data_IF_642027775427
#
_entry.id   IF_642027775427
#
_cell.length_a   1.000
_cell.length_b   1.000
_cell.length_c   1.000
_cell.angle_alpha   90.00
_cell.angle_beta   90.00
_cell.angle_gamma   90.00
#
_symmetry.space_group_name_H-M   'P 1'
#
loop_
_entity.id
_entity.type
_entity.pdbx_description
1 polymer ?
#
# COMPACT_ATOMS: atom_id res chain seq x y z
N UNK A 1 13.48 -1.71 16.70
CA UNK A 1 13.54 -0.52 17.35
C UNK A 1 14.35 0.56 17.01
N UNK A 2 15.47 0.50 16.59
CA UNK A 2 16.35 1.78 16.15
C UNK A 2 15.91 2.04 15.15
N UNK A 3 15.59 1.24 13.98
CA UNK A 3 15.05 2.07 12.56
C UNK A 3 13.92 2.79 12.45
N UNK A 4 13.21 2.77 13.31
CA UNK A 4 12.34 3.81 13.23
C UNK A 4 12.45 5.15 13.89
N UNK A 5 13.44 5.43 14.48
CA UNK A 5 13.55 6.92 15.07
C UNK A 5 14.96 7.54 14.14
N UNK A 6 15.85 6.87 12.93
CA UNK A 6 15.75 7.73 11.91
C UNK A 6 15.23 8.27 11.29
N UNK A 7 13.75 8.24 10.82
CA UNK A 7 12.88 8.93 10.21
C UNK A 7 12.23 10.24 11.13
N UNK A 8 12.05 10.24 13.18
CA UNK A 8 11.70 10.64 13.14
C UNK A 8 11.79 12.64 12.77
N UNK A 9 13.19 12.82 12.43
CA UNK A 9 13.44 13.95 12.38
C UNK A 9 12.44 14.60 11.24
N UNK A 10 12.39 13.96 9.77
CA UNK A 10 11.98 13.80 8.58
C UNK A 10 10.52 13.94 8.71
N UNK A 11 9.84 13.00 9.65
CA UNK A 11 8.39 13.17 9.42
C UNK A 11 7.82 14.52 10.76
N UNK A 12 8.75 15.08 11.35
CA UNK A 12 8.80 15.92 12.07
C UNK A 12 8.61 17.40 11.39
N UNK A 13 10.01 17.44 10.53
CA UNK A 13 9.67 18.72 8.92
C UNK A 13 8.83 18.45 8.90
N UNK A 14 8.14 17.69 7.96
CA UNK A 14 6.88 17.50 7.07
C UNK A 14 5.67 17.43 7.96
N UNK A 15 5.76 17.30 9.46
CA UNK A 15 4.44 17.83 9.79
C UNK A 15 4.43 19.13 10.46
N UNK A 16 5.77 20.13 10.29
CA UNK A 16 5.77 21.30 10.28
C UNK A 16 5.57 22.00 9.65
N UNK A 17 5.92 21.47 8.29
CA UNK A 17 5.73 21.98 6.79
C UNK A 17 4.20 22.19 6.74
N UNK A 18 3.60 21.10 6.99
CA UNK A 18 2.03 20.57 6.85
C UNK A 18 0.71 21.01 7.58
N UNK A 19 1.43 21.69 8.84
CA UNK A 19 0.17 22.28 9.87
C UNK A 19 -0.77 23.02 9.67
N UNK A 20 -0.15 23.80 9.03
CA UNK A 20 -0.85 25.44 8.54
C UNK A 20 -2.03 24.98 7.14
N UNK A 21 -1.61 23.92 6.12
CA UNK A 21 -2.24 23.67 5.32
C UNK A 21 -3.98 23.52 5.73
N UNK A 22 -4.41 24.36 5.03
CA UNK A 22 -5.98 24.36 4.67
C UNK A 22 -6.90 23.67 3.90
N UNK A 23 -8.33 23.07 3.74
CA UNK A 23 -8.87 22.39 2.75
C UNK A 23 -8.50 22.70 1.90
N UNK A 24 -8.30 23.52 1.41
CA UNK A 24 -8.16 24.33 0.09
C UNK A 24 -6.43 24.40 -0.48
N UNK A 25 -5.86 24.04 0.03
CA UNK A 25 -4.32 23.23 0.10
C UNK A 25 -4.89 21.67 -0.31
N UNK A 26 -5.09 20.95 0.86
CA UNK A 26 -5.48 19.31 0.75
C UNK A 26 -6.25 19.06 -0.45
N UNK A 27 -7.49 20.01 -1.06
CA UNK A 27 -8.33 19.49 -2.28
C UNK A 27 -7.20 19.34 -3.00
N UNK A 28 -6.16 20.09 -3.24
CA UNK A 28 -5.10 20.06 -4.50
C UNK A 28 -4.09 18.38 -4.22
N UNK A 29 -4.61 17.80 -3.33
CA UNK A 29 -3.47 16.93 -3.34
C UNK A 29 -4.03 15.73 -3.73
N UNK A 30 -3.16 14.74 -4.21
CA UNK A 30 -3.70 13.43 -4.87
C UNK A 30 -2.73 12.26 -4.64
N UNK A 31 -3.14 11.68 -3.70
CA UNK A 31 -2.76 11.16 -2.51
C UNK A 31 -2.74 9.67 -3.44
N UNK A 32 -2.02 8.70 -3.16
CA UNK A 32 -1.49 6.80 -4.31
C UNK A 32 -0.79 6.05 -2.83
N UNK A 33 -1.34 5.22 -3.73
CA UNK A 33 -0.62 3.96 -2.82
C UNK A 33 -0.86 2.35 -3.66
N UNK A 34 0.02 1.61 -3.22
CA UNK A 34 0.09 0.11 -3.90
C UNK A 34 -0.43 -0.92 -2.67
N UNK A 35 -1.43 -1.35 -2.66
CA UNK A 35 -1.62 -2.24 -1.39
C UNK A 35 -1.63 -4.01 -2.07
N UNK A 36 -1.04 -4.43 -1.54
CA UNK A 36 -1.67 -6.33 -1.45
C UNK A 36 -2.17 -7.08 -0.83
N UNK A 37 -3.04 -7.20 -1.10
CA UNK A 37 -4.57 -8.12 -0.20
C UNK A 37 -4.36 -9.75 -0.57
N UNK A 38 -3.73 -10.51 -0.07
CA UNK A 38 -3.77 -11.95 0.52
C UNK A 38 -4.80 -13.03 0.00
N UNK A 39 -4.96 -13.50 -0.85
CA UNK A 39 -6.14 -14.12 -1.36
C UNK A 39 -6.26 -15.55 0.05
N UNK A 40 -5.40 -15.70 1.20
CA UNK A 40 -6.06 -16.14 2.50
C UNK A 40 -5.13 -14.88 3.78
N UNK A 41 -6.27 -14.97 4.50
CA UNK A 41 -5.64 -14.48 5.67
C UNK A 41 -4.48 -14.33 6.36
N UNK A 42 -4.03 -13.47 6.91
CA UNK A 42 -2.92 -13.10 6.92
C UNK A 42 -2.51 -14.31 8.43
N UNK A 43 -3.92 -13.73 8.81
CA UNK A 43 -3.51 -14.32 10.82
C UNK A 43 -2.66 -15.91 10.85
N UNK A 44 -3.70 -16.57 9.72
CA UNK A 44 -3.36 -18.11 9.48
C UNK A 44 -2.83 -19.04 10.82
N UNK A 45 -3.51 -18.31 12.24
CA UNK A 45 -3.59 -19.46 13.01
C UNK A 45 -5.17 -19.39 13.35
N UNK A 46 -4.59 -21.05 13.22
CA UNK A 46 -5.64 -22.38 13.86
C UNK A 46 -5.22 -22.31 15.33
N UNK A 47 -6.49 -22.07 15.81
CA UNK A 47 -6.12 -22.87 17.73
C UNK A 47 -6.21 -24.58 18.01
N UNK A 48 -5.58 -24.97 18.17
CA UNK A 48 -5.12 -26.44 18.69
C UNK A 48 -5.31 -26.86 19.78
N UNK A 49 -6.31 -27.70 20.59
CA UNK A 49 -5.41 -28.16 21.81
C UNK A 49 -4.88 -29.53 21.73
N UNK A 50 -3.67 -29.75 21.78
CA UNK A 50 -2.72 -30.84 22.33
C UNK A 50 -2.45 -31.06 23.26
N UNK A 51 -1.99 -32.50 23.34
CA UNK A 51 -0.96 -33.13 24.78
C UNK A 51 0.68 -32.43 24.56
N UNK A 52 0.84 -32.79 25.78
CA UNK A 52 2.44 -32.48 25.74
C UNK A 52 2.86 -33.44 24.92
N UNK A 53 3.88 -33.22 24.03
CA UNK A 53 4.85 -34.26 23.19
C UNK A 53 4.08 -34.71 21.61
N UNK A 54 2.58 -33.95 21.41
CA UNK A 54 2.06 -33.66 20.48
C UNK A 54 2.06 -33.13 19.23
N UNK A 55 3.37 -31.87 19.38
CA UNK A 55 3.81 -30.50 18.41
C UNK A 55 4.09 -31.50 17.34
N UNK A 56 4.38 -32.27 16.76
CA UNK A 56 5.01 -32.46 15.79
C UNK A 56 4.06 -33.90 15.01
N UNK A 57 3.00 -34.19 15.82
CA UNK A 57 2.37 -35.30 14.90
C UNK A 57 1.22 -34.51 13.65
N UNK A 58 1.26 -34.93 12.76
CA UNK A 58 0.46 -34.68 11.43
C UNK A 58 -1.18 -33.91 11.72
N UNK A 59 -1.83 -34.95 12.84
CA UNK A 59 -2.79 -33.93 13.36
C UNK A 59 -3.11 -32.89 14.15
N UNK A 60 -1.41 -32.48 14.40
CA UNK A 60 -1.62 -31.48 14.81
C UNK A 60 -0.81 -30.40 14.46
N UNK A 61 -0.56 -30.14 13.07
CA UNK A 61 -0.23 -29.69 12.03
C UNK A 61 -0.78 -29.28 10.98
N UNK A 62 -1.22 -27.55 10.61
CA UNK A 62 -1.67 -27.24 9.04
C UNK A 62 -0.88 -27.04 8.18
N UNK A 63 -0.90 -27.29 6.78
CA UNK A 63 -0.06 -27.44 5.89
C UNK A 63 -0.51 -26.22 5.67
N UNK A 64 1.04 -25.61 5.43
CA UNK A 64 0.88 -23.75 4.91
C UNK A 64 1.22 -23.61 3.40
N UNK A 65 0.70 -23.44 2.88
CA UNK A 65 0.63 -23.12 1.32
C UNK A 65 1.62 -21.88 1.24
N UNK A 66 2.49 -22.43 -0.07
CA UNK A 66 3.39 -21.41 -0.72
C UNK A 66 3.09 -20.30 -0.80
N UNK A 67 3.42 -18.88 -0.11
CA UNK A 67 2.95 -17.84 -0.76
C UNK A 67 1.51 -17.67 -0.37
N UNK A 68 1.01 -18.11 0.73
CA UNK A 68 -0.19 -18.09 1.62
C UNK A 68 -0.99 -18.17 0.49
N UNK A 69 -1.13 -19.32 -0.76
CA UNK A 69 -2.08 -18.82 -1.75
C UNK A 69 -1.62 -17.77 -2.93
N UNK A 70 -1.23 -17.17 -2.91
CA UNK A 70 -1.28 -15.67 -3.74
C UNK A 70 -1.85 -14.50 -3.42
N UNK A 71 -1.71 -13.22 -3.92
CA UNK A 71 -2.00 -12.27 -3.03
C UNK A 71 -2.59 -11.33 -4.98
N UNK A 72 -3.54 -10.42 -4.68
CA UNK A 72 -3.31 -9.46 -5.48
C UNK A 72 -2.84 -8.37 -5.16
N UNK A 73 -2.13 -7.35 -6.49
CA UNK A 73 -1.86 -6.17 -6.12
C UNK A 73 -2.84 -5.30 -6.44
N UNK A 74 -2.84 -3.92 -5.69
CA UNK A 74 -4.31 -2.95 -6.52
C UNK A 74 -3.36 -1.61 -6.28
N UNK A 75 -3.58 -0.68 -7.27
CA UNK A 75 -3.51 0.51 -6.85
C UNK A 75 -4.46 1.31 -6.94
N UNK A 76 -4.33 2.78 -5.85
CA UNK A 76 -5.59 3.55 -6.10
C UNK A 76 -4.81 5.02 -6.05
N UNK A 77 -6.08 5.90 -6.25
CA UNK A 77 -5.46 7.31 -6.79
C UNK A 77 -6.77 7.84 -5.79
N UNK A 78 -6.68 9.13 -4.70
CA UNK A 78 -7.19 9.67 -4.41
C UNK A 78 -7.35 10.86 -3.81
N UNK A 79 -8.13 12.21 -3.87
CA UNK A 79 -8.48 13.07 -3.66
C UNK A 79 -9.71 13.80 -2.58
N UNK A 80 -9.77 14.68 -2.41
CA UNK A 80 -10.78 15.11 -1.22
C UNK A 80 -11.65 14.97 -2.44
N UNK A 81 -11.43 15.81 -3.94
CA UNK A 81 -12.87 16.22 -4.59
C UNK A 81 -12.99 15.04 -5.74
N UNK A 82 -12.70 14.08 -5.61
CA UNK A 82 -12.71 12.94 -7.03
C UNK A 82 -11.77 11.86 -6.01
N UNK A 83 -12.37 10.22 -6.38
CA UNK A 83 -12.17 9.09 -6.20
C UNK A 83 -12.64 8.59 -7.56
N UNK A 84 -11.07 7.28 -7.72
CA UNK A 84 -11.31 6.32 -8.56
C UNK A 84 -11.87 5.18 -8.70
N UNK A 85 -11.92 4.34 -10.02
CA UNK A 85 -11.90 2.40 -9.44
C UNK A 85 -10.45 2.13 -9.26
N UNK A 86 -10.58 1.21 -8.22
CA UNK A 86 -9.27 0.42 -7.82
C UNK A 86 -8.69 -0.11 -8.99
N UNK A 87 -7.24 -0.15 -9.33
CA UNK A 87 -6.70 -0.71 -10.47
C UNK A 87 -6.03 -1.94 -10.06
N UNK A 88 -6.89 -2.91 -10.50
CA UNK A 88 -6.03 -3.99 -10.47
C UNK A 88 -4.24 -4.65 -11.15
N UNK A 89 -3.30 -4.67 -10.74
CA UNK A 89 -2.04 -4.69 -10.74
C UNK A 89 -2.02 -5.93 -11.37
N UNK A 90 -1.97 -6.92 -12.99
CA UNK A 90 -2.08 -8.16 -12.61
C UNK A 90 -0.50 -9.68 -12.21
N UNK A 91 0.47 -8.66 -12.36
CA UNK A 91 1.82 -8.68 -12.53
C UNK A 91 2.16 -8.87 -10.63
N UNK A 92 2.93 -9.88 -10.53
CA UNK A 92 3.37 -10.06 -9.02
C UNK A 92 4.30 -8.69 -8.38
N UNK A 93 5.26 -8.07 -8.84
CA UNK A 93 5.83 -6.92 -9.01
C UNK A 93 5.75 -5.74 -9.55
N UNK A 94 5.53 -4.94 -9.23
CA UNK A 94 6.13 -3.45 -9.29
C UNK A 94 7.48 -3.32 -9.64
N UNK A 95 8.51 -2.86 -11.02
CA UNK A 95 9.20 -2.66 -10.89
C UNK A 95 9.46 -0.86 -11.36
N UNK A 96 10.36 0.49 -11.00
CA UNK A 96 10.31 1.66 -11.51
C UNK A 96 9.28 2.08 -13.05
N UNK A 97 10.17 1.31 -13.87
CA UNK A 97 10.02 2.11 -15.81
C UNK A 97 7.96 1.40 -15.67
N UNK A 98 7.63 0.12 -15.21
CA UNK A 98 6.61 -0.26 -14.78
C UNK A 98 5.14 0.47 -14.19
N UNK A 99 5.70 0.81 -13.11
CA UNK A 99 5.05 1.79 -12.16
C UNK A 99 4.96 3.19 -13.25
N UNK A 100 6.03 3.75 -13.99
CA UNK A 100 5.82 4.83 -15.02
C UNK A 100 4.63 4.37 -16.07
N UNK A 101 4.75 3.27 -16.67
CA UNK A 101 4.08 2.95 -18.03
C UNK A 101 3.12 2.60 -17.56
N UNK A 102 2.17 1.74 -16.39
CA UNK A 102 1.25 1.09 -16.23
C UNK A 102 0.81 1.98 -15.48
N UNK A 103 1.07 2.83 -14.13
CA UNK A 103 0.29 3.54 -13.36
C UNK A 103 0.38 4.83 -14.17
N UNK A 104 1.24 5.82 -13.63
CA UNK A 104 1.63 7.04 -14.14
C UNK A 104 0.87 7.76 -15.34
N UNK A 105 1.48 6.92 -16.41
CA UNK A 105 0.91 7.21 -17.78
C UNK A 105 -0.46 6.93 -17.72
N UNK A 106 -0.74 6.02 -17.71
CA UNK A 106 -2.64 5.57 -17.66
C UNK A 106 -3.49 6.02 -16.97
N UNK A 107 -3.10 5.98 -15.54
CA UNK A 107 -3.69 6.53 -14.33
C UNK A 107 -3.54 7.70 -13.98
N UNK A 108 -2.35 8.23 -13.43
CA UNK A 108 -2.50 9.67 -13.13
C UNK A 108 -2.36 10.75 -14.00
N UNK A 109 -1.57 10.84 -14.97
CA UNK A 109 -0.99 12.01 -16.17
C UNK A 109 -2.82 12.27 -16.66
N UNK A 110 -3.63 11.50 -17.20
CA UNK A 110 -4.97 11.54 -17.56
C UNK A 110 -5.97 12.70 -16.74
N UNK A 111 -5.43 12.28 -15.14
CA UNK A 111 -6.26 13.07 -14.36
C UNK A 111 -6.03 13.93 -13.38
N UNK A 112 -4.75 14.32 -13.37
CA UNK A 112 -3.63 15.83 -13.06
C UNK A 112 -5.16 17.21 -13.60
N UNK A 113 -4.94 17.04 -15.14
CA UNK A 113 -6.15 17.86 -15.20
C UNK A 113 -7.20 18.48 -14.77
N UNK A 114 -7.39 17.58 -14.24
CA UNK A 114 -9.46 17.02 -13.86
C UNK A 114 -9.62 17.40 -12.17
N UNK A 115 -8.70 17.39 -11.62
CA UNK A 115 -8.37 17.95 -10.05
C UNK A 115 -7.66 19.19 -10.20
N UNK A 116 -7.18 19.73 -11.03
CA UNK A 116 -7.08 21.56 -11.19
C UNK A 116 -5.25 21.16 -11.36
N UNK A 117 -5.08 22.29 -12.24
CA UNK A 117 -3.52 23.58 -12.72
C UNK A 117 -2.34 23.24 -11.45
N UNK A 118 -2.86 22.77 -10.53
CA UNK A 118 -1.74 22.54 -9.52
C UNK A 118 -1.83 21.51 -8.34
N UNK A 119 -2.09 20.18 -8.95
CA UNK A 119 -2.21 19.40 -8.08
C UNK A 119 -0.13 19.31 -7.71
N UNK A 120 -0.95 18.17 -6.59
CA UNK A 120 0.25 17.79 -5.47
C UNK A 120 0.59 16.14 -5.54
N UNK A 121 1.57 15.75 -6.22
CA UNK A 121 1.22 13.83 -6.19
C UNK A 121 2.01 13.70 -5.01
N UNK A 122 1.16 12.40 -4.36
CA UNK A 122 1.96 12.43 -3.02
C UNK A 122 1.73 10.70 -2.95
N UNK A 123 3.52 10.50 -2.42
CA UNK A 123 3.15 8.81 -3.07
C UNK A 123 4.34 9.04 -1.87
N UNK A 124 4.37 7.43 -1.40
CA UNK A 124 5.80 6.70 -0.53
C UNK A 124 7.15 7.33 -1.31
N UNK A 125 8.16 6.58 -0.57
CA UNK A 125 9.55 6.19 -0.86
C UNK A 125 9.48 5.25 -0.71
N UNK A 126 8.73 3.97 -1.66
CA UNK A 126 9.18 2.79 -2.15
C UNK A 126 11.11 2.83 -3.36
N UNK A 127 11.56 1.82 -2.87
CA UNK A 127 12.68 1.30 -3.57
C UNK A 127 12.08 0.99 -4.68
N UNK A 128 11.51 1.19 -5.82
CA UNK A 128 10.85 0.88 -6.73
C UNK A 128 11.93 0.01 -8.22
#
# INVERSE_FOLDING_TARGET
MPEMLQFLPKRLEFARESVDLDLDDWKKVLFTDEVRVGLKSSDGRIFIFRRPGERYIQACMVPHLAFRGGSIMFYDDISLEARKDLVVIRRRSLASQKYIQEILENYVAPVAPHIGDNIFFMDDKALT
#
